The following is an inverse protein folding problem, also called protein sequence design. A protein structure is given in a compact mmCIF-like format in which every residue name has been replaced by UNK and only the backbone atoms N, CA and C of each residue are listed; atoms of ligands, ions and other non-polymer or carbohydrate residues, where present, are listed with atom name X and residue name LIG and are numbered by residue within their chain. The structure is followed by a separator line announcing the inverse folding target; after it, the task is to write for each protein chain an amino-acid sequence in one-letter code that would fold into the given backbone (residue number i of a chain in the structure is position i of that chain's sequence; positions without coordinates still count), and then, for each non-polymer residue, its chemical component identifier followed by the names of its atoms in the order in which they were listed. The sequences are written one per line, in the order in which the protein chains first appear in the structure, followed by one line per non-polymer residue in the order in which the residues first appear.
data_IF_169384276318
#
_entry.id   IF_169384276318
#
_cell.length_a   1.000
_cell.length_b   1.000
_cell.length_c   1.000
_cell.angle_alpha   90.00
_cell.angle_beta   90.00
_cell.angle_gamma   90.00
#
_symmetry.space_group_name_H-M   'P 1'
#
loop_
_entity.id
_entity.type
_entity.pdbx_description
1 polymer ?
#
# COMPACT_ATOMS: atom_id res chain seq x y z
N UNK A 1 5.86 8.38 -32.33
CA UNK A 1 6.45 9.22 -31.56
C UNK A 1 6.56 8.17 -30.37
N UNK A 2 7.91 7.87 -30.39
CA UNK A 2 8.75 6.73 -29.34
C UNK A 2 8.47 7.90 -28.32
N UNK A 3 7.21 7.08 -27.53
CA UNK A 3 7.24 6.76 -25.56
C UNK A 3 8.13 6.69 -24.98
N UNK A 4 9.43 5.78 -25.28
CA UNK A 4 10.19 5.72 -24.84
C UNK A 4 11.33 6.71 -24.67
N UNK A 5 11.64 7.14 -25.81
CA UNK A 5 12.20 8.33 -25.70
C UNK A 5 12.04 9.95 -25.07
N UNK A 6 10.61 9.58 -24.51
CA UNK A 6 10.10 10.61 -23.34
C UNK A 6 10.60 10.93 -22.46
N UNK A 7 11.41 11.98 -21.86
CA UNK A 7 12.45 12.01 -20.54
C UNK A 7 11.72 12.19 -19.15
N UNK A 8 9.97 12.34 -19.62
CA UNK A 8 9.62 12.46 -18.09
C UNK A 8 8.96 10.47 -18.16
N UNK A 9 8.60 9.76 -19.30
CA UNK A 9 8.48 8.17 -19.00
C UNK A 9 9.41 7.28 -18.58
N UNK A 10 11.55 8.08 -19.08
CA UNK A 10 12.52 7.07 -18.87
C UNK A 10 12.54 7.47 -17.16
N UNK A 11 11.77 8.93 -16.59
CA UNK A 11 12.02 9.03 -14.79
C UNK A 11 11.14 8.52 -14.28
N UNK A 12 10.13 8.16 -14.90
CA UNK A 12 8.99 7.49 -14.53
C UNK A 12 9.55 6.37 -14.01
N UNK A 13 10.01 5.40 -15.05
CA UNK A 13 10.49 4.10 -15.36
C UNK A 13 12.07 3.86 -14.37
N UNK A 14 12.66 4.96 -14.03
CA UNK A 14 14.09 5.11 -13.63
C UNK A 14 13.64 5.18 -12.02
N UNK A 15 12.76 5.78 -11.90
CA UNK A 15 11.86 5.73 -10.07
C UNK A 15 11.48 3.94 -10.19
N UNK A 16 10.63 3.93 -10.75
CA UNK A 16 9.92 2.13 -10.91
C UNK A 16 10.98 1.07 -10.79
N UNK A 17 12.19 1.67 -11.66
CA UNK A 17 13.26 0.69 -11.19
C UNK A 17 13.85 0.60 -9.39
N UNK A 18 14.21 1.48 -9.49
CA UNK A 18 14.80 1.52 -7.54
C UNK A 18 13.41 0.90 -6.79
N UNK A 19 11.95 1.34 -7.23
CA UNK A 19 11.08 0.80 -6.23
C UNK A 19 10.76 -0.78 -6.47
N UNK A 20 11.47 -1.19 -7.58
CA UNK A 20 11.39 -2.75 -7.80
C UNK A 20 12.57 -3.50 -6.60
N UNK A 21 13.80 -2.58 -6.83
CA UNK A 21 14.83 -2.62 -5.95
C UNK A 21 14.46 -2.81 -4.33
N UNK A 22 13.81 -1.64 -3.98
CA UNK A 22 13.34 -1.39 -2.87
C UNK A 22 12.63 -2.59 -1.84
N UNK A 23 11.30 -3.23 -3.28
CA UNK A 23 10.10 -3.83 -2.91
C UNK A 23 11.04 -5.45 -2.61
N UNK A 24 12.54 -5.87 -3.50
CA UNK A 24 12.77 -6.95 -2.94
C UNK A 24 13.68 -6.97 -1.86
N UNK A 25 14.41 -5.98 -1.25
CA UNK A 25 14.87 -5.91 -0.11
C UNK A 25 14.22 -5.71 1.25
N UNK A 26 12.77 -4.80 1.15
CA UNK A 26 11.81 -5.24 1.92
C UNK A 26 11.51 -6.32 2.31
N UNK A 27 11.04 -6.94 1.15
CA UNK A 27 10.33 -8.33 1.50
C UNK A 27 11.16 -9.36 1.90
N UNK A 28 12.74 -9.42 1.76
CA UNK A 28 14.17 -10.38 1.97
C UNK A 28 14.46 -9.74 3.21
N UNK A 29 14.60 -8.27 3.76
CA UNK A 29 16.10 -8.36 4.82
C UNK A 29 15.08 -7.55 5.98
N UNK A 30 13.91 -6.93 5.72
CA UNK A 30 12.35 -6.27 6.77
C UNK A 30 12.71 -4.81 6.09
N UNK A 31 11.87 -4.35 6.93
CA UNK A 31 11.63 -2.34 6.62
C UNK A 31 12.51 -1.36 6.80
N UNK A 32 13.64 -1.63 7.77
CA UNK A 32 14.28 -0.35 8.55
C UNK A 32 14.92 0.23 7.73
N UNK A 33 14.44 1.63 7.52
CA UNK A 33 15.40 2.83 7.30
C UNK A 33 15.19 3.43 5.31
N UNK A 34 14.08 2.64 4.71
CA UNK A 34 13.70 2.64 3.54
C UNK A 34 12.75 3.82 3.20
N UNK A 35 11.56 3.64 4.44
CA UNK A 35 10.70 5.38 4.33
C UNK A 35 10.99 6.35 3.76
N UNK A 36 12.19 7.04 4.29
CA UNK A 36 12.44 8.31 3.35
C UNK A 36 13.09 8.28 2.14
N UNK A 37 13.39 7.24 1.78
CA UNK A 37 13.70 7.24 0.34
C UNK A 37 12.47 7.04 -0.41
N UNK A 38 11.43 6.04 -0.30
CA UNK A 38 9.81 5.93 -0.55
C UNK A 38 9.26 7.45 -0.67
N UNK A 39 9.32 8.12 -0.01
CA UNK A 39 8.76 9.46 0.23
C UNK A 39 9.14 10.70 -0.30
N UNK A 40 11.02 10.44 -0.63
CA UNK A 40 11.75 11.07 -1.64
C UNK A 40 11.14 10.58 -3.12
N UNK A 41 11.33 9.13 -3.65
CA UNK A 41 10.56 8.97 -4.62
C UNK A 41 9.20 9.56 -5.00
N UNK A 42 8.43 9.56 -4.10
CA UNK A 42 7.04 9.93 -3.85
C UNK A 42 6.79 11.44 -4.77
N UNK A 43 7.90 12.12 -3.76
CA UNK A 43 8.03 12.97 -4.18
C UNK A 43 8.44 13.90 -5.50
N UNK A 44 9.17 12.93 -5.85
CA UNK A 44 9.96 13.24 -7.08
C UNK A 44 8.93 12.79 -8.01
N UNK A 45 8.19 11.90 -7.96
CA UNK A 45 6.88 11.48 -8.88
C UNK A 45 6.01 12.80 -9.00
N UNK A 46 5.40 13.34 -8.32
CA UNK A 46 4.29 14.45 -8.06
C UNK A 46 4.90 15.79 -8.69
N UNK A 47 6.57 15.67 -9.03
CA UNK A 47 7.25 17.01 -9.78
C UNK A 47 6.84 16.58 -11.11
N UNK A 48 6.87 15.44 -11.60
CA UNK A 48 6.92 14.78 -13.29
C UNK A 48 5.82 15.46 -13.62
N UNK A 49 6.77 16.47 -15.24
CA UNK A 49 5.43 16.77 -15.91
C UNK A 49 4.82 15.93 -16.75
N UNK A 50 3.58 15.70 -17.02
CA UNK A 50 2.54 14.90 -17.21
C UNK A 50 2.35 15.21 -18.65
N UNK A 51 2.41 16.94 -18.44
CA UNK A 51 1.64 17.44 -19.66
C UNK A 51 0.12 17.48 -20.16
N UNK A 52 -0.58 17.34 -21.51
CA UNK A 52 -1.91 16.62 -21.73
C UNK A 52 -1.96 15.42 -21.91
N UNK A 53 -0.59 14.74 -22.05
CA UNK A 53 -0.28 13.39 -22.62
C UNK A 53 -1.16 12.39 -20.83
N UNK A 54 -2.01 11.66 -21.73
CA UNK A 54 -2.55 10.50 -20.67
C UNK A 54 -2.35 9.60 -20.64
N UNK A 55 -1.24 9.23 -21.48
CA UNK A 55 -0.28 8.17 -21.11
C UNK A 55 0.89 8.22 -19.99
N UNK A 56 1.68 9.44 -20.04
CA UNK A 56 2.08 10.33 -18.86
C UNK A 56 1.63 10.45 -17.58
N UNK A 57 0.28 10.65 -17.83
CA UNK A 57 -0.37 10.79 -16.02
C UNK A 57 -0.75 9.27 -15.39
N UNK A 58 -1.20 8.36 -16.33
CA UNK A 58 -1.51 7.29 -15.98
C UNK A 58 -0.15 6.40 -15.89
N UNK A 59 1.14 6.51 -16.19
CA UNK A 59 2.20 5.72 -16.02
C UNK A 59 2.44 6.56 -14.78
N UNK A 60 2.71 7.71 -14.28
CA UNK A 60 2.86 8.10 -12.76
C UNK A 60 1.79 7.78 -12.00
N UNK A 61 0.77 7.68 -12.17
CA UNK A 61 -0.60 7.34 -11.25
C UNK A 61 0.56 6.02 -10.86
N UNK A 62 0.50 4.90 -12.05
CA UNK A 62 0.76 3.54 -11.40
C UNK A 62 2.13 3.51 -10.65
N UNK A 63 3.34 4.01 -10.76
CA UNK A 63 4.33 4.83 -10.07
C UNK A 63 4.10 4.77 -8.35
N UNK A 64 3.06 5.45 -8.59
CA UNK A 64 2.80 6.21 -7.49
C UNK A 64 2.29 5.28 -6.79
N UNK A 65 1.31 4.74 -6.91
CA UNK A 65 0.35 3.42 -6.25
C UNK A 65 1.70 2.16 -5.87
N UNK A 66 2.62 1.81 -6.62
CA UNK A 66 3.91 1.03 -6.45
C UNK A 66 4.45 1.83 -5.16
N UNK A 67 4.89 3.09 -5.11
CA UNK A 67 5.61 3.52 -3.73
C UNK A 67 5.21 3.38 -2.99
N UNK A 68 3.50 3.81 -3.68
CA UNK A 68 3.06 4.18 -2.08
C UNK A 68 2.10 3.05 -0.70
N UNK A 69 2.23 1.36 -1.85
CA UNK A 69 1.87 0.22 -1.64
C UNK A 69 3.14 -0.45 -0.94
N UNK A 70 4.20 0.31 -0.99
CA UNK A 70 5.51 -0.10 0.17
C UNK A 70 5.20 0.53 0.88
N UNK A 71 5.28 1.77 0.75
CA UNK A 71 5.36 2.90 2.32
C UNK A 71 3.75 2.02 3.18
N UNK A 72 2.70 1.59 2.38
CA UNK A 72 1.82 1.48 3.40
C UNK A 72 2.57 -0.15 4.47
N UNK A 73 3.28 -1.20 3.34
CA UNK A 73 3.59 -1.99 4.21
C UNK A 73 4.35 -1.49 5.07
N UNK A 74 5.48 -0.55 4.84
CA UNK A 74 6.41 -0.08 6.19
C UNK A 74 5.66 0.46 7.45
N UNK A 75 4.64 1.13 6.86
CA UNK A 75 3.95 1.67 8.15
C UNK A 75 2.93 0.14 9.29
N UNK A 76 2.49 -0.42 8.25
CA UNK A 76 2.12 -1.51 8.96
C UNK A 76 2.65 -2.02 10.11
N UNK A 77 4.13 -2.86 9.17
CA UNK A 77 5.42 -2.98 9.72
C UNK A 77 5.86 -2.78 11.26
N UNK A 78 5.99 -1.19 10.83
CA UNK A 78 6.63 -0.64 12.32
C UNK A 78 5.67 -0.20 13.34
N UNK A 79 4.66 -0.51 12.73
CA UNK A 79 2.94 -0.02 13.33
C UNK A 79 3.12 -1.35 14.53
N UNK A 80 2.57 -2.29 13.55
CA UNK A 80 2.92 -3.75 14.92
C UNK A 80 4.42 -4.13 15.79
N UNK A 81 5.71 -3.71 14.71
CA UNK A 81 6.48 -3.66 15.54
C UNK A 81 6.75 -3.18 17.52
N UNK A 82 5.71 -1.86 16.64
CA UNK A 82 5.91 -0.91 17.73
C UNK A 82 4.85 -0.90 18.76
N UNK A 83 3.94 -1.79 18.38
CA UNK A 83 2.42 -1.97 19.40
C UNK A 83 3.23 -2.43 20.56
N UNK A 84 2.13 -2.35 21.80
CA UNK A 84 2.30 -2.56 22.97
C UNK A 84 1.16 -3.19 23.64
N UNK A 85 0.27 -3.70 23.75
CA UNK A 85 -0.87 -3.76 24.01
C UNK A 85 -0.72 -4.03 25.74
N UNK A 86 -1.40 -2.69 26.00
CA UNK A 86 -2.04 -3.07 27.86
C UNK A 86 -3.05 -3.87 28.82
N UNK A 87 -2.56 -3.55 29.83
CA UNK A 87 -3.39 -5.04 30.59
C UNK A 87 -4.97 -4.20 30.33
N UNK A 88 -5.40 -2.80 29.56
CA UNK A 88 -6.53 -2.16 30.01
C UNK A 88 -6.97 -1.96 28.35
N UNK A 89 -6.59 -2.43 27.27
CA UNK A 89 -6.63 -2.42 26.12
C UNK A 89 -8.49 -2.63 25.78
N UNK A 90 -9.07 -1.85 25.57
CA UNK A 90 -10.51 -1.92 24.73
C UNK A 90 -10.49 -3.18 24.40
N UNK A 91 -11.55 -4.06 24.38
CA UNK A 91 -11.74 -4.63 22.80
C UNK A 91 -11.38 -4.45 21.05
N UNK A 92 -12.43 -3.16 21.38
CA UNK A 92 -12.62 -2.12 20.06
C UNK A 92 -11.16 -1.87 19.84
N UNK A 93 -10.51 -1.72 20.55
CA UNK A 93 -8.91 -1.01 20.21
C UNK A 93 -8.47 -2.31 19.98
N UNK A 94 -8.24 -3.22 20.18
CA UNK A 94 -7.56 -4.77 20.18
C UNK A 94 -7.86 -5.27 18.94
N UNK A 95 -9.38 -5.17 18.36
CA UNK A 95 -9.94 -5.43 17.14
C UNK A 95 -9.25 -4.90 16.29
N UNK A 96 -9.09 -3.69 16.03
CA UNK A 96 -8.44 -2.74 15.15
C UNK A 96 -7.37 -3.07 14.62
N UNK A 97 -6.31 -3.14 15.56
CA UNK A 97 -4.62 -4.15 16.04
C UNK A 97 -4.79 -5.71 14.90
N UNK A 98 -5.91 -6.65 15.07
CA UNK A 98 -5.89 -7.93 14.58
C UNK A 98 -5.92 -7.59 13.06
N UNK A 99 -7.42 -6.69 12.98
CA UNK A 99 -7.15 -6.05 11.37
C UNK A 99 -6.30 -5.28 11.08
N UNK A 100 -5.00 -4.82 11.49
CA UNK A 100 -3.68 -3.87 10.91
C UNK A 100 -2.81 -5.19 10.79
N UNK A 101 -2.75 -6.40 11.54
CA UNK A 101 -1.77 -7.55 11.88
C UNK A 101 -2.36 -8.18 10.24
N UNK A 102 -3.41 -8.30 10.17
CA UNK A 102 -4.19 -8.83 8.81
C UNK A 102 -3.59 -8.25 7.78
N UNK A 103 -3.54 -7.04 7.56
CA UNK A 103 -3.49 -5.87 6.44
C UNK A 103 -1.92 -6.11 6.10
N UNK A 104 -1.10 -6.33 7.14
CA UNK A 104 0.32 -6.38 7.31
C UNK A 104 0.71 -7.37 6.10
N UNK A 105 0.15 -8.67 6.17
CA UNK A 105 0.25 -9.86 5.96
C UNK A 105 -0.11 -9.63 4.63
N UNK A 106 -1.50 -9.94 4.31
CA UNK A 106 -2.14 -9.27 2.93
C UNK A 106 -1.30 -8.23 2.18
N UNK A 107 -0.90 -7.15 2.62
CA UNK A 107 0.04 -6.54 2.09
C UNK A 107 0.87 -6.92 1.50
N UNK A 108 1.99 -8.03 2.03
CA UNK A 108 3.30 -8.80 1.77
C UNK A 108 2.52 -9.25 0.50
N UNK A 109 1.58 -10.22 0.48
CA UNK A 109 1.15 -11.31 -0.39
C UNK A 109 0.80 -10.26 -1.75
N UNK A 110 -0.12 -9.06 -1.79
CA UNK A 110 -0.13 -8.27 -2.69
C UNK A 110 1.20 -7.37 -3.67
N UNK A 111 2.32 -7.24 -2.90
CA UNK A 111 3.23 -7.09 -3.10
C UNK A 111 4.19 -8.02 -4.21
N UNK A 112 3.69 -9.31 -3.50
CA UNK A 112 4.51 -10.53 -4.25
C UNK A 112 3.47 -11.09 -5.56
N UNK A 113 2.12 -10.62 -5.63
CA UNK A 113 1.35 -11.46 -6.29
C UNK A 113 1.97 -10.60 -7.69
N UNK A 114 1.94 -11.34 -8.72
CA UNK A 114 2.24 -11.02 -10.42
C UNK A 114 1.20 -12.14 -11.16
N UNK A 115 -0.15 -12.48 -10.87
CA UNK A 115 -1.14 -12.83 -11.54
C UNK A 115 -2.01 -12.11 -11.91
N UNK A 116 -3.32 -12.22 -12.92
CA UNK A 116 -4.33 -11.30 -13.49
C UNK A 116 -5.37 -11.37 -12.74
N UNK A 117 -6.26 -10.33 -13.22
CA UNK A 117 -7.45 -10.64 -12.26
C UNK A 117 -8.73 -11.42 -12.43
N UNK A 118 -8.33 -12.44 -13.24
CA UNK A 118 -9.17 -13.73 -13.68
C UNK A 118 -8.88 -14.98 -12.61
N UNK A 119 -7.46 -14.36 -12.33
CA UNK A 119 -7.13 -15.75 -10.61
C UNK A 119 -7.59 -15.88 -9.67
N UNK A 120 -7.64 -17.24 -9.29
CA UNK A 120 -8.05 -17.11 -7.95
C UNK A 120 -7.51 -16.89 -6.95
N UNK A 121 -5.78 -16.29 -7.35
CA UNK A 121 -5.41 -15.87 -6.04
C UNK A 121 -5.60 -14.26 -5.98
N UNK A 122 -5.84 -13.40 -6.93
CA UNK A 122 -6.98 -12.31 -6.98
C UNK A 122 -8.12 -12.44 -6.07
N UNK A 123 -9.13 -13.32 -6.92
CA UNK A 123 -9.80 -13.01 -5.96
C UNK A 123 -9.91 -13.31 -4.45
N UNK A 124 -9.60 -13.80 -4.02
CA UNK A 124 -9.03 -14.75 -2.87
C UNK A 124 -8.50 -13.26 -1.92
N UNK A 125 -7.46 -12.34 -2.28
CA UNK A 125 -6.78 -11.28 -1.85
C UNK A 125 -7.97 -10.01 -1.65
N UNK A 126 -8.71 -10.22 -2.96
CA UNK A 126 -9.43 -9.10 -3.34
C UNK A 126 -10.62 -9.42 -1.75
N UNK A 127 -10.99 -10.76 -1.82
CA UNK A 127 -12.26 -10.69 -0.88
C UNK A 127 -11.65 -11.37 0.50
N UNK A 128 -10.45 -11.09 1.07
CA UNK A 128 -9.68 -11.13 2.48
C UNK A 128 -9.61 -9.31 2.62
N UNK A 129 -9.42 -8.93 2.02
CA UNK A 129 -8.92 -7.28 1.85
C UNK A 129 -10.85 -6.74 2.45
N UNK A 130 -11.45 -6.90 1.63
CA UNK A 130 -13.05 -6.77 1.40
C UNK A 130 -13.40 -7.29 3.10
N UNK A 131 -13.03 -8.82 3.38
CA UNK A 131 -13.38 -8.87 5.22
C UNK A 131 -13.35 -7.99 6.11
N UNK A 132 -11.77 -7.62 6.10
CA UNK A 132 -11.07 -6.72 6.86
C UNK A 132 -11.82 -5.18 6.70
N UNK A 133 -11.89 -4.96 5.58
CA UNK A 133 -12.95 -3.66 6.00
C UNK A 133 -14.02 -3.76 6.44
N UNK A 134 -15.24 -4.85 6.07
CA UNK A 134 -16.29 -5.49 7.01
C UNK A 134 -16.17 -5.26 8.21
N UNK A 135 -15.22 -6.14 8.97
CA UNK A 135 -14.74 -6.07 10.54
C UNK A 135 -14.26 -5.14 11.27
N UNK A 136 -13.72 -4.07 10.47
CA UNK A 136 -13.42 -2.56 10.91
C UNK A 136 -14.42 -1.97 10.80
N UNK A 137 -15.81 -2.05 10.21
CA UNK A 137 -16.88 -1.28 9.75
C UNK A 137 -17.84 -1.69 11.53
N UNK A 138 -17.65 -2.46 11.59
CA UNK A 138 -18.25 -3.59 12.86
C UNK A 138 -17.39 -3.08 14.07
N UNK A 139 -16.56 -2.53 13.99
CA UNK A 139 -15.60 -1.88 15.19
C UNK A 139 -16.71 -0.72 16.17
N UNK A 140 -17.42 -0.56 16.43
CA UNK A 140 -17.70 -0.06 17.60
C UNK A 140 -16.47 1.02 18.54
N UNK A 141 -16.05 2.29 18.51
CA UNK A 141 -14.93 2.63 19.40
C UNK A 141 -15.54 3.43 20.72
N UNK A 142 -16.79 3.29 20.66
CA UNK A 142 -17.53 3.54 21.97
C UNK A 142 -17.02 5.09 22.46
N UNK A 143 -16.74 5.91 21.70
CA UNK A 143 -15.94 7.30 21.98
C UNK A 143 -14.91 7.29 22.01
N UNK A 144 -14.00 6.09 22.09
CA UNK A 144 -12.30 6.42 21.96
C UNK A 144 -11.96 6.64 21.32
N UNK A 145 -11.15 8.05 21.21
CA UNK A 145 -10.43 8.68 19.85
C UNK A 145 -9.19 8.33 19.74
N UNK A 146 -8.59 6.83 20.39
CA UNK A 146 -7.45 6.70 20.23
C UNK A 146 -8.03 5.18 18.78
N UNK A 147 -9.08 4.50 19.18
CA UNK A 147 -9.47 3.74 18.44
C UNK A 147 -10.32 3.53 17.03
N UNK A 148 -11.25 5.37 17.14
CA UNK A 148 -11.23 6.03 16.16
C UNK A 148 -10.42 6.25 15.28
N UNK A 149 -8.82 6.67 15.92
CA UNK A 149 -7.88 7.02 14.84
C UNK A 149 -7.53 6.18 14.20
N UNK A 150 -7.26 4.99 15.20
CA UNK A 150 -6.67 3.39 14.57
C UNK A 150 -7.13 2.89 13.53
N UNK A 151 -8.53 2.74 13.68
CA UNK A 151 -9.65 2.37 12.51
C UNK A 151 -9.58 2.85 11.19
N UNK A 152 -9.51 4.60 11.24
CA UNK A 152 -9.70 5.30 10.41
C UNK A 152 -8.45 5.01 9.26
N UNK A 153 -7.39 4.87 10.02
CA UNK A 153 -6.21 4.79 9.68
C UNK A 153 -5.82 2.92 9.08
N UNK A 154 -6.30 1.83 9.83
CA UNK A 154 -6.64 0.74 9.21
C UNK A 154 -7.71 0.79 7.76
N UNK A 155 -8.72 1.30 7.76
CA UNK A 155 -9.46 1.57 6.47
C UNK A 155 -8.75 2.45 5.48
N UNK A 156 -7.97 3.39 5.33
CA UNK A 156 -6.78 4.23 5.05
C UNK A 156 -6.02 3.35 4.24
N UNK A 157 -5.29 1.93 4.62
CA UNK A 157 -4.42 0.98 4.55
C UNK A 157 -4.84 -0.28 3.60
N UNK A 158 -5.83 -0.56 4.31
CA UNK A 158 -7.06 -1.47 3.17
C UNK A 158 -7.46 -1.10 1.87
N UNK A 159 -7.89 0.32 1.68
CA UNK A 159 -8.16 1.34 0.64
C UNK A 159 -6.47 1.41 -0.72
N UNK A 160 -5.79 1.44 0.11
CA UNK A 160 -4.58 1.62 -0.56
C UNK A 160 -4.21 0.29 -1.22
N UNK A 161 -4.27 -1.02 -0.38
CA UNK A 161 -4.11 -2.18 -0.52
C UNK A 161 -4.52 -2.67 -1.47
N UNK A 162 -5.86 -2.37 -1.92
CA UNK A 162 -6.66 -2.61 -2.92
C UNK A 162 -6.60 -1.80 -3.89
N UNK A 163 -6.71 -0.92 -3.93
CA UNK A 163 -6.44 0.14 -5.16
C UNK A 163 -4.62 -0.28 -6.15
N UNK A 164 -3.56 -0.73 -5.29
CA UNK A 164 -3.33 -1.54 -5.59
C UNK A 164 -3.08 -2.55 -6.23
N UNK A 165 -4.02 -3.34 -5.53
CA UNK A 165 -3.85 -4.94 -6.26
C UNK A 165 -4.66 -4.78 -7.62
N UNK A 166 -5.65 -3.50 -7.77
CA UNK A 166 -6.31 -3.85 -8.89
C UNK A 166 -5.47 -2.82 -9.96
N UNK A 167 -4.84 -2.26 -9.51
CA UNK A 167 -3.73 -1.99 -10.41
C UNK A 167 -2.80 -2.49 -11.38
N UNK A 168 -2.47 -3.69 -10.70
CA UNK A 168 -1.78 -4.49 -11.01
C UNK A 168 -2.32 -5.62 -11.60
N UNK A 169 -3.42 -5.64 -11.82
CA UNK A 169 -4.18 -6.69 -12.79
C UNK A 169 -4.95 -6.16 -13.78
N UNK A 170 -4.74 -4.50 -13.51
CA UNK A 170 -5.71 -3.30 -14.67
C UNK A 170 -4.59 -3.82 -15.89
N UNK A 171 -5.16 -4.34 -17.14
CA UNK A 171 -4.21 -3.77 -18.45
C UNK A 171 -4.33 -2.30 -19.05
N UNK A 172 -3.06 -2.33 -18.66
CA UNK A 172 -3.08 -0.80 -19.89
C UNK A 172 -1.77 -1.24 -20.83
#
# INVERSE_FOLDING_TARGET
YDLAQNDSIREIEAIRGRVSVLREEVLRHGAAGQGTELQGLLTHLDQVDTGRNPCIREARRRAVLEVQALITFLDLWEALGRRNPGPDESPPHAAVWRVLASLCDLQAQVLGFDGKRADKSYMVLEELLTKQLLALDAVDPQGDQGTKTARKQAVKHAQNILSYLDMKTDEW
#
